data_IF_426744066595
#
_entry.id   IF_426744066595
#
_cell.length_a   1.000
_cell.length_b   1.000
_cell.length_c   1.000
_cell.angle_alpha   90.00
_cell.angle_beta   90.00
_cell.angle_gamma   90.00
#
_symmetry.space_group_name_H-M   'P 1'
#
loop_
_entity.id
_entity.type
_entity.pdbx_description
1 polymer ?
#
# COMPACT_ATOMS: atom_id res chain seq x y z
N UNK A 1 8.74 14.61 2.61
CA UNK A 1 8.65 13.68 3.20
C UNK A 1 8.40 12.59 2.77
N UNK A 2 8.37 11.55 3.16
CA UNK A 2 7.94 10.08 2.88
C UNK A 2 7.26 9.46 4.17
N UNK A 3 6.27 8.54 3.52
CA UNK A 3 4.99 7.75 4.12
C UNK A 3 5.86 6.28 4.21
N UNK A 4 5.96 5.97 5.21
CA UNK A 4 6.22 4.24 5.53
C UNK A 4 5.33 3.62 6.63
N UNK A 5 4.88 2.54 6.05
CA UNK A 5 3.99 1.52 7.15
C UNK A 5 3.76 0.71 6.99
N UNK A 6 3.05 0.15 7.25
CA UNK A 6 2.69 -1.49 7.17
C UNK A 6 1.37 -1.87 6.63
N UNK A 7 0.69 -3.39 6.71
CA UNK A 7 -0.56 -3.54 5.52
C UNK A 7 -1.90 -3.22 7.08
N UNK A 8 -1.09 -3.38 8.04
CA UNK A 8 -2.10 -3.50 9.58
C UNK A 8 -1.75 -2.66 10.62
N UNK A 9 -2.54 -2.60 11.45
CA UNK A 9 -1.67 -1.12 12.65
C UNK A 9 -1.42 -2.11 13.86
N UNK A 10 -2.09 -3.35 13.59
CA UNK A 10 -2.03 -4.52 14.94
C UNK A 10 -2.28 -6.38 14.65
N UNK A 11 -1.57 -6.73 15.60
CA UNK A 11 -0.88 -8.09 15.31
C UNK A 11 -1.12 -8.56 16.99
N UNK A 12 -1.29 -9.79 17.29
CA UNK A 12 -1.02 -10.78 18.68
C UNK A 12 0.16 -10.73 19.21
N UNK A 13 1.06 -10.93 17.73
CA UNK A 13 2.72 -10.83 18.25
C UNK A 13 3.45 -9.61 18.72
N UNK A 14 2.49 -8.60 18.09
CA UNK A 14 3.43 -7.28 18.22
C UNK A 14 3.11 -6.59 19.92
N UNK A 15 2.36 -6.65 20.25
CA UNK A 15 1.84 -6.77 21.99
C UNK A 15 3.19 -6.71 22.57
N UNK A 16 4.27 -7.53 22.45
CA UNK A 16 5.53 -7.64 23.32
C UNK A 16 6.03 -6.47 22.03
N UNK A 17 5.91 -5.52 21.22
CA UNK A 17 6.59 -4.61 20.70
C UNK A 17 6.09 -3.70 21.07
N UNK A 18 5.16 -3.79 22.13
CA UNK A 18 4.80 -2.42 22.67
C UNK A 18 3.45 -1.75 21.19
N UNK A 19 3.32 -2.28 20.58
CA UNK A 19 2.27 -1.94 19.15
C UNK A 19 1.00 -3.09 19.54
N UNK A 20 -0.24 -2.37 20.68
CA UNK A 20 -1.31 -3.22 21.25
C UNK A 20 -2.43 -2.80 20.20
N UNK A 21 -2.55 -1.11 20.12
CA UNK A 21 -3.37 -0.94 19.09
C UNK A 21 -3.17 0.38 17.96
N UNK A 22 -3.79 0.83 17.45
CA UNK A 22 -4.10 2.04 16.47
C UNK A 22 -3.37 3.32 17.24
N UNK A 23 -3.55 3.62 18.06
CA UNK A 23 -2.84 4.98 18.90
C UNK A 23 -1.58 4.28 18.94
N UNK A 24 -1.15 3.27 19.23
CA UNK A 24 0.38 2.53 19.58
C UNK A 24 1.20 2.97 18.10
N UNK A 25 0.62 2.31 17.42
CA UNK A 25 1.05 1.91 15.95
C UNK A 25 1.86 3.80 15.43
N UNK A 26 0.32 4.27 15.61
CA UNK A 26 1.02 5.62 15.15
C UNK A 26 2.30 6.59 15.73
N UNK A 27 2.54 6.33 16.77
CA UNK A 27 3.48 6.56 17.24
C UNK A 27 4.76 6.06 16.70
N UNK A 28 4.48 4.89 16.14
CA UNK A 28 5.91 4.15 15.41
C UNK A 28 6.04 4.51 13.77
N UNK A 29 4.56 4.72 13.38
CA UNK A 29 4.57 4.69 11.81
C UNK A 29 3.24 5.93 11.10
N UNK A 30 3.94 7.07 10.19
CA UNK A 30 3.31 7.84 9.76
C UNK A 30 2.31 7.77 9.22
N UNK A 31 1.69 6.59 8.25
CA UNK A 31 0.97 5.76 7.75
C UNK A 31 0.71 4.15 8.10
N UNK A 32 -0.55 4.05 7.16
CA UNK A 32 -0.47 2.55 7.45
C UNK A 32 -1.43 2.28 5.75
N UNK A 33 -1.98 1.05 5.58
CA UNK A 33 -2.16 0.76 4.24
C UNK A 33 -3.67 0.13 4.89
N UNK A 34 -4.40 0.50 4.89
CA UNK A 34 -5.94 0.48 5.15
C UNK A 34 -6.63 -0.79 4.07
N UNK A 35 -6.42 -1.87 4.39
CA UNK A 35 -6.95 -3.07 4.01
C UNK A 35 -8.33 -3.41 4.64
N UNK A 36 -8.79 -3.23 5.64
CA UNK A 36 -9.86 -2.94 6.28
C UNK A 36 -11.40 -2.71 5.65
N UNK A 37 -11.20 -1.50 5.04
CA UNK A 37 -12.38 -1.00 3.43
C UNK A 37 -12.38 -1.60 2.75
N UNK A 38 -11.51 -2.77 1.88
CA UNK A 38 -11.91 -3.50 1.18
C UNK A 38 -12.67 -4.74 1.26
N UNK A 39 -12.80 -5.00 2.20
CA UNK A 39 -14.06 -6.30 2.83
C UNK A 39 -15.25 -5.89 3.38
N UNK A 40 -15.18 -4.58 4.27
CA UNK A 40 -16.24 -4.04 5.20
C UNK A 40 -15.72 -2.77 5.61
N UNK A 41 -17.14 -1.81 5.01
CA UNK A 41 -17.45 -0.44 5.75
C UNK A 41 -17.05 -0.27 6.85
N UNK A 42 -16.59 -0.25 7.99
CA UNK A 42 -16.36 0.52 8.95
C UNK A 42 -17.62 1.02 9.58
N UNK A 43 -17.95 0.69 11.15
CA UNK A 43 -19.38 1.50 11.44
C UNK A 43 -18.88 2.93 11.95
N UNK A 44 -19.41 3.99 11.99
CA UNK A 44 -19.59 5.01 12.28
C UNK A 44 -18.57 5.53 13.42
N UNK A 45 -18.92 4.68 14.37
CA UNK A 45 -17.99 4.78 15.99
C UNK A 45 -17.05 4.04 15.69
N UNK A 46 -16.16 3.36 14.93
CA UNK A 46 -15.06 2.88 14.96
C UNK A 46 -14.64 3.71 13.71
N UNK A 47 -14.70 4.66 13.15
CA UNK A 47 -14.10 6.06 12.04
C UNK A 47 -14.24 7.14 13.03
N UNK A 48 -14.69 7.57 14.16
CA UNK A 48 -14.18 8.16 14.93
C UNK A 48 -13.40 7.74 15.90
N UNK A 49 -13.37 6.29 16.23
CA UNK A 49 -12.12 6.21 16.82
C UNK A 49 -10.92 5.81 16.34
N UNK A 50 -10.65 5.80 15.11
CA UNK A 50 -9.65 6.05 14.07
C UNK A 50 -9.14 7.52 13.99
N UNK A 51 -10.13 8.45 14.25
CA UNK A 51 -9.51 9.36 14.13
C UNK A 51 -9.01 9.93 15.36
N UNK A 52 -9.64 10.11 16.53
CA UNK A 52 -9.18 9.86 17.90
C UNK A 52 -7.86 9.42 18.35
N UNK A 53 -7.49 8.17 17.94
CA UNK A 53 -6.49 7.70 18.15
C UNK A 53 -5.27 8.12 16.96
N UNK A 54 -5.21 8.48 16.23
CA UNK A 54 -4.28 9.23 14.88
C UNK A 54 -4.22 11.22 15.49
N UNK A 55 -2.45 11.33 15.61
CA UNK A 55 -2.07 12.41 15.42
C UNK A 55 -2.48 13.21 13.87
N UNK A 56 -2.54 14.77 13.71
CA UNK A 56 -2.58 15.36 12.16
C UNK A 56 -1.61 14.57 11.43
N UNK A 57 -0.07 14.57 11.71
CA UNK A 57 0.57 14.10 10.44
C UNK A 57 0.10 12.81 10.45
N UNK A 58 -0.24 11.55 11.03
CA UNK A 58 -0.86 10.50 10.31
C UNK A 58 -1.60 10.37 9.43
N UNK A 59 -1.73 9.45 8.68
CA UNK A 59 -2.62 8.64 6.96
C UNK A 59 -2.70 7.93 7.11
N UNK A 60 -4.10 7.43 6.75
CA UNK A 60 -4.56 6.00 5.96
C UNK A 60 -4.73 6.32 4.61
N UNK A 61 -4.11 5.49 4.23
CA UNK A 61 -4.40 5.10 2.82
C UNK A 61 -5.60 3.86 2.42
N UNK A 62 -6.58 4.45 2.25
CA UNK A 62 -7.72 2.84 2.28
C UNK A 62 -7.38 2.74 0.68
N UNK A 63 -7.90 0.70 0.69
CA UNK A 63 -8.65 0.64 -0.66
C UNK A 63 -9.92 1.04 -0.79
N UNK A 64 -10.72 1.14 -1.85
CA UNK A 64 -11.90 1.20 -1.99
C UNK A 64 -12.43 -0.55 -1.51
N UNK A 65 -13.76 -0.45 -1.25
CA UNK A 65 -14.63 -1.73 -1.03
C UNK A 65 -14.77 -3.15 -2.43
N UNK A 66 -13.94 -4.07 -2.45
CA UNK A 66 -14.61 -5.10 -3.26
C UNK A 66 -15.89 -5.27 -4.10
N UNK A 67 -16.65 -4.48 -3.21
CA UNK A 67 -17.76 -3.97 -3.67
C UNK A 67 -18.07 -3.69 -5.36
N UNK A 68 -17.09 -2.34 -4.99
CA UNK A 68 -16.82 -1.40 -6.32
C UNK A 68 -16.00 -2.35 -7.12
N UNK A 69 -14.66 -2.98 -6.44
CA UNK A 69 -13.72 -2.96 -7.35
C UNK A 69 -13.61 -4.46 -8.55
N UNK A 70 -14.10 -5.60 -7.27
CA UNK A 70 -14.11 -6.71 -7.76
C UNK A 70 -15.79 -7.37 -8.29
N UNK A 71 -16.66 -6.53 -7.35
CA UNK A 71 -18.34 -7.57 -7.85
C UNK A 71 -18.89 -6.10 -8.92
N UNK A 72 -18.78 -4.82 -8.34
CA UNK A 72 -19.15 -4.13 -9.52
C UNK A 72 -18.42 -3.95 -11.00
N UNK A 73 -16.71 -4.22 -10.73
CA UNK A 73 -15.86 -3.62 -12.12
C UNK A 73 -15.69 -2.52 -12.24
N UNK A 74 -16.42 -1.44 -11.41
CA UNK A 74 -15.84 -0.07 -11.52
C UNK A 74 -17.08 0.78 -12.13
N UNK A 75 -18.41 -0.68 -12.58
CA UNK A 75 -19.87 -0.19 -12.73
C UNK A 75 -21.03 0.58 -12.25
N UNK A 76 -22.03 1.51 -12.52
CA UNK A 76 -22.78 1.60 -11.41
C UNK A 76 -22.63 1.41 -10.33
N UNK A 77 -21.78 2.10 -9.97
CA UNK A 77 -21.17 2.06 -8.38
C UNK A 77 -21.14 3.70 -7.71
N UNK A 78 -21.94 4.57 -8.24
CA UNK A 78 -21.94 5.76 -7.71
C UNK A 78 -22.59 5.59 -6.00
N UNK A 79 -23.57 4.74 -5.90
CA UNK A 79 -24.22 4.97 -4.54
C UNK A 79 -23.42 4.18 -4.04
N UNK A 80 -22.40 3.13 -4.02
CA UNK A 80 -21.76 2.79 -3.42
C UNK A 80 -20.45 3.19 -2.71
N UNK A 81 -20.02 4.21 -3.53
CA UNK A 81 -18.84 5.23 -3.71
C UNK A 81 -19.00 6.32 -2.96
N UNK A 82 -20.45 6.92 -3.33
CA UNK A 82 -21.13 7.90 -2.25
C UNK A 82 -21.21 7.48 -0.80
N UNK A 83 -22.07 6.59 -0.50
CA UNK A 83 -21.42 5.72 1.17
C UNK A 83 -20.21 5.65 1.42
N UNK A 84 -19.19 5.16 0.53
CA UNK A 84 -17.94 4.86 1.04
C UNK A 84 -17.24 6.38 1.41
N UNK A 85 -17.46 7.16 0.62
CA UNK A 85 -16.83 8.64 0.84
C UNK A 85 -17.56 9.61 2.01
N UNK A 86 -18.97 9.20 2.53
CA UNK A 86 -19.65 9.90 3.35
C UNK A 86 -19.10 9.00 5.06
N UNK A 87 -19.07 7.83 4.69
CA UNK A 87 -18.49 7.06 5.82
C UNK A 87 -17.18 7.25 6.19
N UNK A 88 -16.00 7.64 5.54
CA UNK A 88 -15.07 7.73 5.58
C UNK A 88 -14.46 9.74 6.16
N UNK A 89 -15.65 10.52 5.95
CA UNK A 89 -15.58 11.61 6.03
C UNK A 89 -15.20 12.33 6.86
N UNK A 90 -15.13 11.83 8.29
CA UNK A 90 -15.09 12.03 9.58
C UNK A 90 -12.94 12.19 9.57
N UNK A 91 -12.47 11.30 8.75
CA UNK A 91 -11.02 11.22 8.48
C UNK A 91 -10.63 12.04 7.56
N UNK A 92 -11.27 12.77 6.58
CA UNK A 92 -10.71 13.70 5.75
C UNK A 92 -9.65 13.89 5.78
N UNK A 93 -9.27 14.33 6.71
CA UNK A 93 -8.05 14.96 7.21
C UNK A 93 -6.81 14.35 7.46
N UNK A 94 -7.10 12.55 7.45
CA UNK A 94 -5.93 11.63 8.03
C UNK A 94 -5.83 10.91 6.36
N UNK A 95 -6.98 11.54 5.57
CA UNK A 95 -6.30 10.44 4.47
C UNK A 95 -5.61 10.77 3.57
N UNK A 96 -4.36 9.97 3.51
CA UNK A 96 -3.13 10.13 2.11
C UNK A 96 -3.50 9.46 0.93
N UNK A 97 -4.31 8.84 0.90
CA UNK A 97 -4.92 7.75 -0.26
C UNK A 97 -5.87 7.18 -0.39
N UNK A 98 -6.66 7.42 -1.31
CA UNK A 98 -7.66 6.05 -1.75
C UNK A 98 -6.95 5.60 -2.91
N UNK A 99 -7.26 4.40 -3.07
CA UNK A 99 -6.41 3.51 -3.87
C UNK A 99 -7.41 2.43 -4.61
N UNK A 100 -7.46 1.93 -5.30
CA UNK A 100 -8.18 0.25 -6.55
C UNK A 100 -6.88 -0.20 -6.13
N UNK A 101 -7.88 -1.92 -5.81
CA UNK A 101 -6.93 -2.96 -6.51
C UNK A 101 -7.60 -3.99 -7.18
N UNK A 102 -7.27 -3.82 -8.80
CA UNK A 102 -8.17 -4.01 -9.54
C UNK A 102 -7.54 -6.00 -9.88
N UNK A 103 -8.78 -6.76 -9.84
CA UNK A 103 -8.69 -7.85 -10.43
C UNK A 103 -7.88 -8.35 -11.39
N UNK A 104 -6.92 -9.59 -11.68
CA UNK A 104 -6.37 -10.11 -12.84
C UNK A 104 -6.95 -9.96 -14.09
N UNK A 105 -8.75 -10.20 -13.75
CA UNK A 105 -9.75 -10.04 -14.97
C UNK A 105 -10.54 -8.79 -15.23
N UNK A 106 -9.69 -7.67 -14.22
CA UNK A 106 -10.07 -6.83 -14.96
C UNK A 106 -8.53 -5.87 -16.06
N UNK A 107 -9.13 -6.20 -16.83
CA UNK A 107 -8.01 -5.96 -18.37
C UNK A 107 -8.33 -4.69 -19.12
N UNK A 108 -7.08 -4.68 -20.53
CA UNK A 108 -7.47 -3.37 -21.32
C UNK A 108 -8.94 -2.87 -21.60
N UNK A 109 -9.90 -4.07 -22.12
CA UNK A 109 -10.98 -3.77 -22.33
C UNK A 109 -11.84 -3.25 -21.36
N UNK A 110 -11.64 -2.84 -19.95
CA UNK A 110 -12.20 -2.32 -18.96
C UNK A 110 -11.53 -0.91 -18.86
N UNK A 111 -10.43 -0.36 -19.68
CA UNK A 111 -10.06 0.97 -19.31
C UNK A 111 -11.41 1.93 -19.43
N UNK A 112 -12.14 1.95 -20.37
CA UNK A 112 -12.80 3.01 -20.59
C UNK A 112 -14.03 2.84 -19.06
N UNK A 113 -14.27 1.90 -18.41
CA UNK A 113 -14.94 1.76 -17.10
C UNK A 113 -13.85 2.68 -16.24
N UNK A 114 -12.89 2.44 -16.06
CA UNK A 114 -11.82 2.89 -15.11
C UNK A 114 -11.71 4.65 -15.23
N UNK A 115 -11.46 4.98 -16.81
CA UNK A 115 -11.70 6.38 -16.89
C UNK A 115 -13.21 6.81 -16.49
N UNK A 116 -14.25 6.23 -16.68
CA UNK A 116 -15.09 7.12 -16.39
C UNK A 116 -15.65 6.96 -14.61
N UNK A 117 -15.19 6.17 -13.68
CA UNK A 117 -14.98 6.13 -12.34
C UNK A 117 -14.13 7.01 -12.22
N UNK A 118 -12.69 7.10 -12.61
CA UNK A 118 -11.94 7.63 -11.63
C UNK A 118 -12.45 9.69 -12.16
N UNK A 119 -13.35 9.85 -13.28
CA UNK A 119 -13.19 11.47 -13.55
C UNK A 119 -14.26 11.53 -12.51
N UNK A 120 -15.08 10.75 -12.47
CA UNK A 120 -16.45 11.15 -11.51
C UNK A 120 -15.93 11.35 -9.88
N UNK A 121 -14.65 11.04 -9.46
CA UNK A 121 -14.53 10.43 -8.00
C UNK A 121 -14.16 12.37 -7.81
N UNK A 122 -14.66 12.27 -6.25
CA UNK A 122 -14.23 14.05 -5.39
C UNK A 122 -13.01 14.68 -6.06
N UNK A 123 -12.53 15.78 -6.20
CA UNK A 123 -11.22 16.21 -6.69
C UNK A 123 -10.03 16.75 -5.34
N UNK A 124 -10.50 16.89 -4.47
CA UNK A 124 -10.27 17.22 -2.78
C UNK A 124 -9.21 15.85 -2.31
N UNK A 125 -9.03 14.38 -3.12
CA UNK A 125 -8.45 13.67 -2.62
C UNK A 125 -7.37 13.21 -3.87
N UNK A 126 -6.29 12.24 -3.36
CA UNK A 126 -5.29 11.46 -4.46
C UNK A 126 -6.08 10.42 -4.42
N UNK A 127 -5.95 9.68 -5.78
CA UNK A 127 -5.79 8.28 -5.68
C UNK A 127 -4.68 7.22 -6.37
N UNK A 128 -5.03 6.41 -6.26
CA UNK A 128 -4.17 4.93 -6.79
C UNK A 128 -4.92 4.16 -7.39
N UNK A 129 -4.05 3.09 -8.44
CA UNK A 129 -4.91 1.68 -8.99
C UNK A 129 -3.69 1.07 -8.96
N UNK A 130 -3.61 0.17 -8.60
CA UNK A 130 -3.12 -1.73 -8.24
C UNK A 130 -3.82 -2.15 -9.58
N UNK A 131 -3.14 -2.61 -10.82
CA UNK A 131 -3.51 -3.21 -11.93
C UNK A 131 -2.94 -4.62 -11.70
N UNK A 132 -3.59 -6.31 -12.30
CA UNK A 132 -2.82 -7.14 -11.91
C UNK A 132 -2.83 -7.97 -13.68
N UNK A 133 -3.83 -7.65 -15.11
CA UNK A 133 -3.58 -8.28 -15.64
C UNK A 133 -2.56 -7.89 -16.43
N UNK A 134 -2.20 -9.60 -17.32
CA UNK A 134 -0.78 -9.56 -17.49
C UNK A 134 -0.18 -8.39 -18.76
N UNK A 135 -1.57 -7.85 -19.38
CA UNK A 135 -0.99 -6.81 -20.77
C UNK A 135 -0.55 -5.75 -20.18
N UNK A 136 -1.30 -5.15 -19.13
CA UNK A 136 -0.46 -4.26 -18.41
C UNK A 136 1.02 -4.45 -17.62
N UNK A 137 1.68 -5.14 -18.15
CA UNK A 137 2.98 -5.48 -17.90
C UNK A 137 4.03 -5.98 -18.74
N UNK A 138 3.22 -5.70 -19.96
CA UNK A 138 4.08 -6.12 -21.21
C UNK A 138 4.69 -5.07 -22.14
N UNK A 139 5.07 -4.03 -21.89
CA UNK A 139 5.34 -2.91 -22.00
C UNK A 139 4.99 -2.42 -23.29
N UNK A 140 3.68 -2.70 -23.65
CA UNK A 140 2.95 -2.90 -25.11
C UNK A 140 1.88 -1.55 -25.22
N UNK A 141 0.84 -1.73 -25.73
CA UNK A 141 0.17 -0.64 -26.51
C UNK A 141 -0.91 -0.47 -24.81
N UNK A 142 -1.48 -1.73 -24.24
CA UNK A 142 -2.27 -1.32 -23.07
C UNK A 142 -1.90 -0.63 -22.29
N UNK A 143 -0.64 -1.35 -21.11
CA UNK A 143 0.32 -0.40 -20.79
C UNK A 143 0.58 1.01 -20.70
N UNK A 144 0.83 1.53 -22.00
CA UNK A 144 1.51 3.07 -22.47
C UNK A 144 -0.27 3.43 -22.28
N UNK A 145 -1.13 3.18 -22.69
CA UNK A 145 -2.35 3.72 -22.60
C UNK A 145 -2.87 3.70 -20.89
N UNK A 146 -2.64 2.90 -20.35
CA UNK A 146 -2.88 2.63 -19.00
C UNK A 146 -2.03 4.06 -18.13
N UNK A 147 -0.85 3.89 -18.46
CA UNK A 147 0.22 4.92 -17.53
C UNK A 147 -0.22 6.21 -18.47
N UNK A 148 -0.39 6.56 -19.18
CA UNK A 148 -0.85 8.23 -20.09
C UNK A 148 -2.29 8.27 -19.33
N UNK A 149 -3.32 7.30 -19.21
CA UNK A 149 -4.68 7.96 -18.51
C UNK A 149 -4.83 8.11 -17.24
N UNK A 150 -3.25 7.37 -16.31
CA UNK A 150 -3.53 7.78 -15.41
C UNK A 150 -2.77 8.74 -15.04
N UNK A 151 -1.68 9.58 -15.54
CA UNK A 151 -1.26 10.29 -15.43
C UNK A 151 -1.69 11.73 -16.18
N UNK A 152 -2.67 12.00 -16.61
CA UNK A 152 -3.21 12.61 -17.31
C UNK A 152 -4.36 12.92 -16.48
N UNK A 153 -4.93 12.14 -15.57
CA UNK A 153 -5.41 12.33 -14.25
C UNK A 153 -4.83 12.48 -12.74
N UNK A 154 -3.77 12.68 -12.88
CA UNK A 154 -2.87 13.19 -11.45
C UNK A 154 -3.11 12.09 -10.67
N UNK A 155 -3.53 10.00 -11.20
CA UNK A 155 -3.52 9.41 -10.22
C UNK A 155 -2.37 8.24 -10.36
N UNK A 156 -1.95 7.86 -8.75
CA UNK A 156 -1.02 6.79 -9.13
C UNK A 156 -0.79 5.46 -9.17
N UNK A 157 -0.31 5.13 -10.01
CA UNK A 157 -0.07 3.71 -10.58
C UNK A 157 0.78 3.33 -9.39
N UNK A 158 0.18 2.55 -8.32
CA UNK A 158 0.55 1.35 -7.63
C UNK A 158 1.48 0.55 -7.76
N UNK A 159 2.66 0.64 -6.94
CA UNK A 159 3.34 -0.83 -7.83
C UNK A 159 3.47 -2.14 -6.54
N UNK A 160 3.08 -3.04 -6.90
CA UNK A 160 3.22 -4.13 -6.18
C UNK A 160 4.88 -5.25 -6.54
N UNK A 161 5.29 -4.93 -5.39
CA UNK A 161 7.12 -5.72 -5.82
C UNK A 161 6.60 -6.99 -4.93
N UNK A 162 6.35 -8.12 -5.44
CA UNK A 162 6.74 -9.55 -5.16
C UNK A 162 7.31 -10.39 -5.61
N UNK A 163 8.73 -9.61 -5.75
CA UNK A 163 9.49 -10.47 -6.18
C UNK A 163 10.38 -11.31 -4.90
N UNK A 164 10.42 -10.65 -3.74
CA UNK A 164 10.79 -11.73 -3.04
C UNK A 164 9.89 -13.34 -2.68
N UNK A 165 8.33 -12.71 -2.53
CA UNK A 165 7.62 -14.08 -2.89
C UNK A 165 8.11 -15.01 -3.40
N UNK A 166 8.18 -15.14 -5.21
CA UNK A 166 8.40 -15.87 -5.94
C UNK A 166 9.25 -16.12 -6.39
N UNK A 167 10.51 -15.85 -5.60
CA UNK A 167 12.32 -15.81 -5.98
C UNK A 167 13.08 -16.92 -5.24
N UNK A 168 12.29 -17.29 -4.59
CA UNK A 168 12.74 -18.28 -3.43
C UNK A 168 11.82 -19.96 -2.81
N UNK A 169 12.70 -20.46 -2.63
CA UNK A 169 11.45 -21.94 -2.19
C UNK A 169 10.41 -21.55 -1.00
N UNK A 170 9.36 -22.01 -0.88
CA UNK A 170 8.06 -21.57 -0.03
C UNK A 170 9.21 -22.60 1.50
N UNK A 171 9.14 -22.28 2.42
CA UNK A 171 10.24 -22.94 3.42
C UNK A 171 9.15 -23.09 4.69
N UNK A 172 7.56 -22.02 4.77
CA UNK A 172 6.83 -21.72 5.70
C UNK A 172 5.63 -21.81 5.21
N UNK A 173 4.50 -22.29 5.97
CA UNK A 173 3.32 -22.12 5.48
C UNK A 173 2.69 -21.19 5.06
N UNK A 174 3.13 -19.82 5.45
CA UNK A 174 2.93 -18.25 5.55
C UNK A 174 3.37 -17.96 3.91
N UNK A 175 4.85 -18.52 3.17
CA UNK A 175 4.88 -18.38 1.96
C UNK A 175 4.49 -19.04 1.43
N UNK A 176 4.19 -20.56 1.39
CA UNK A 176 3.57 -21.39 0.53
C UNK A 176 1.92 -20.20 0.18
N UNK A 177 1.30 -19.85 1.17
CA UNK A 177 -0.34 -18.78 1.17
C UNK A 177 -0.05 -17.86 0.46
N UNK A 178 1.16 -17.29 0.26
CA UNK A 178 1.88 -16.08 0.24
C UNK A 178 1.95 -15.96 -1.80
N UNK A 179 2.69 -17.08 -1.90
CA UNK A 179 2.87 -17.26 -3.26
C UNK A 179 1.78 -18.14 -3.96
N UNK A 180 0.56 -18.44 -3.56
CA UNK A 180 -0.57 -18.72 -4.21
C UNK A 180 -1.16 -17.33 -4.20
N UNK A 181 -1.33 -16.06 -3.27
CA UNK A 181 -2.21 -15.48 -3.32
C UNK A 181 -1.94 -13.71 -3.45
N UNK A 182 -0.41 -13.82 -3.33
CA UNK A 182 0.53 -12.42 -4.56
C UNK A 182 0.45 -12.46 -5.63
N UNK A 183 0.10 -11.90 -6.57
CA UNK A 183 0.29 -11.87 -7.90
C UNK A 183 1.78 -12.05 -8.41
N UNK A 184 2.28 -13.02 -9.17
CA UNK A 184 3.47 -12.53 -9.87
C UNK A 184 3.43 -12.08 -11.06
N UNK A 185 3.93 -10.31 -10.45
CA UNK A 185 3.60 -9.25 -11.56
C UNK A 185 5.27 -9.16 -11.82
N UNK A 186 5.43 -8.28 -13.36
CA UNK A 186 6.94 -7.80 -13.65
C UNK A 186 6.52 -6.76 -12.63
N UNK A 187 7.85 -6.01 -11.91
CA UNK A 187 7.76 -4.71 -11.54
C UNK A 187 8.27 -3.61 -12.62
N UNK A 188 7.15 -3.18 -12.74
CA UNK A 188 7.89 -1.68 -13.31
C UNK A 188 7.67 -0.38 -12.69
N UNK A 189 8.79 0.42 -12.71
CA UNK A 189 8.97 1.47 -11.29
C UNK A 189 8.19 3.37 -12.28
N UNK A 190 6.79 3.06 -12.48
CA UNK A 190 6.41 3.98 -13.18
C UNK A 190 5.86 5.32 -12.21
N UNK A 191 6.45 6.16 -12.66
CA UNK A 191 5.44 7.54 -11.42
C UNK A 191 4.72 8.42 -12.54
N UNK A 192 3.35 7.81 -12.05
CA UNK A 192 2.32 8.73 -13.01
C UNK A 192 1.59 9.75 -12.03
N UNK A 193 1.71 10.18 -10.94
CA UNK A 193 1.36 11.17 -9.95
C UNK A 193 2.76 11.38 -9.06
N UNK A 194 2.55 12.21 -8.22
CA UNK A 194 3.39 12.99 -7.71
C UNK A 194 3.38 12.27 -5.78
N UNK A 195 2.84 11.21 -5.67
CA UNK A 195 2.56 10.32 -4.69
C UNK A 195 2.57 9.01 -5.40
N UNK A 196 3.90 8.68 -5.46
CA UNK A 196 4.08 7.19 -6.14
C UNK A 196 3.79 6.44 -4.61
N UNK A 197 3.32 5.50 -4.90
CA UNK A 197 3.40 4.23 -3.63
C UNK A 197 3.70 2.54 -4.32
N UNK A 198 4.73 2.11 -3.22
CA UNK A 198 5.28 0.60 -3.61
C UNK A 198 4.68 -0.06 -2.61
N UNK A 199 4.39 -1.31 -2.77
CA UNK A 199 3.82 -1.86 -2.11
C UNK A 199 4.69 -2.94 -2.13
N UNK A 200 6.21 -3.23 -1.19
CA UNK A 200 6.72 -4.48 -0.72
C UNK A 200 6.71 -5.55 -0.17
N UNK A 201 6.50 -7.36 -1.12
CA UNK A 201 5.94 -8.27 -0.14
C UNK A 201 7.06 -8.96 0.12
N UNK A 202 7.85 -8.45 1.13
CA UNK A 202 8.87 -9.04 1.38
C UNK A 202 8.44 -11.21 1.73
N UNK A 203 9.66 -11.93 1.55
CA UNK A 203 9.37 -13.29 1.67
C UNK A 203 9.99 -13.38 3.16
N UNK A 204 10.49 -14.53 3.47
CA UNK A 204 11.23 -15.22 4.97
C UNK A 204 12.24 -14.65 5.11
N UNK A 205 13.23 -14.54 4.58
CA UNK A 205 14.66 -14.33 4.51
C UNK A 205 14.97 -12.68 4.66
N UNK A 206 15.20 -12.47 5.42
CA UNK A 206 15.74 -10.95 5.64
C UNK A 206 16.60 -10.26 4.60
N UNK A 207 18.10 -11.27 4.37
CA UNK A 207 18.92 -10.92 3.55
C UNK A 207 18.45 -11.22 2.10
N UNK A 208 17.87 -11.56 1.72
CA UNK A 208 17.13 -11.37 0.59
C UNK A 208 16.30 -10.59 -0.27
N UNK A 209 15.22 -10.17 0.94
CA UNK A 209 14.05 -8.96 1.28
C UNK A 209 14.87 -7.69 1.43
N UNK A 210 16.44 -7.45 1.81
CA UNK A 210 17.10 -6.50 1.46
C UNK A 210 17.90 -6.02 0.16
N UNK A 211 18.35 -7.47 -0.50
CA UNK A 211 19.30 -7.53 -1.58
C UNK A 211 17.88 -7.31 -2.53
N UNK A 212 16.87 -7.56 -2.39
CA UNK A 212 15.91 -7.32 -3.65
C UNK A 212 15.16 -6.20 -3.45
N UNK A 213 15.16 -5.29 -2.20
CA UNK A 213 14.90 -4.05 -1.89
C UNK A 213 15.90 -3.06 -2.58
N UNK A 214 16.98 -3.47 -2.47
CA UNK A 214 18.00 -1.79 -3.22
C UNK A 214 17.63 -1.38 -4.04
N UNK A 215 17.13 -1.53 -5.60
CA UNK A 215 16.55 -1.00 -6.25
C UNK A 215 16.00 0.26 -6.20
N UNK A 216 14.79 -0.01 -4.80
CA UNK A 216 14.28 1.02 -4.59
C UNK A 216 14.48 2.08 -3.76
N UNK A 217 16.32 2.11 -3.06
CA UNK A 217 16.49 2.90 -2.44
C UNK A 217 16.51 4.62 -3.55
N UNK A 218 17.36 4.04 -4.14
CA UNK A 218 17.49 5.01 -5.43
C UNK A 218 16.42 5.75 -6.01
N UNK A 219 15.54 4.41 -6.07
CA UNK A 219 13.69 5.21 -7.19
C UNK A 219 13.37 6.30 -6.47
N UNK A 220 13.04 5.41 -4.95
CA UNK A 220 12.18 6.13 -4.00
C UNK A 220 13.05 8.09 -3.21
N UNK A 221 14.54 7.74 -3.02
CA UNK A 221 15.14 8.90 -3.31
C UNK A 221 14.96 9.71 -4.45
N UNK A 222 15.07 9.24 -5.74
CA UNK A 222 14.62 10.02 -7.31
C UNK A 222 13.05 10.16 -7.22
N UNK A 223 11.99 10.07 -6.66
CA UNK A 223 10.99 10.42 -6.71
C UNK A 223 10.53 10.97 -5.42
N UNK A 224 11.54 11.35 -4.35
CA UNK A 224 10.64 12.27 -3.22
C UNK A 224 11.70 13.44 -4.11
N UNK A 225 12.53 13.54 -4.39
CA UNK A 225 12.71 15.04 -5.50
C UNK A 225 11.43 15.86 -5.90
N UNK A 226 10.78 15.39 -6.66
CA UNK A 226 9.12 15.93 -7.16
C UNK A 226 8.08 15.79 -6.88
N UNK A 227 7.91 14.99 -5.21
CA UNK A 227 7.00 14.20 -4.83
C UNK A 227 6.89 13.49 -3.64
N UNK A 228 5.83 12.79 -3.60
CA UNK A 228 5.82 12.14 -1.90
C UNK A 228 5.85 11.15 -2.37
N UNK A 229 6.93 9.87 -2.23
CA UNK A 229 6.64 8.12 -1.84
C UNK A 229 5.90 8.36 -0.55
N UNK A 230 4.90 6.75 -0.98
CA UNK A 230 5.18 5.89 -0.04
C UNK A 230 5.59 4.46 0.00
N UNK A 231 5.32 3.78 1.47
CA UNK A 231 5.88 2.64 0.84
C UNK A 231 5.63 1.56 2.07
N UNK A 232 4.61 0.73 1.58
CA UNK A 232 4.27 -0.57 2.26
C UNK A 232 4.85 -1.70 2.39
N UNK A 233 5.54 -2.29 3.70
CA UNK A 233 6.20 -3.11 3.61
C UNK A 233 5.66 -4.28 4.46
N UNK A 234 5.60 -5.50 3.57
CA UNK A 234 4.87 -6.66 4.17
C UNK A 234 5.59 -8.01 3.87
N UNK A 235 5.37 -8.60 4.69
CA UNK A 235 6.02 -10.08 4.95
C UNK A 235 4.79 -10.95 4.66
N UNK A 236 5.20 -12.57 4.25
CA UNK A 236 4.24 -14.01 4.96
C UNK A 236 3.81 -14.32 5.92
N UNK A 237 3.97 -14.04 6.79
CA UNK A 237 3.61 -13.75 8.17
C UNK A 237 3.77 -12.65 8.49
N UNK A 238 2.43 -11.98 8.60
CA UNK A 238 2.80 -10.43 8.77
C UNK A 238 3.47 -10.37 10.50
N UNK A 239 3.17 -11.31 11.07
CA UNK A 239 3.85 -10.84 12.34
C UNK A 239 5.36 -10.53 12.38
N UNK A 240 6.16 -10.98 11.21
CA UNK A 240 7.75 -10.16 10.81
C UNK A 240 8.05 -9.11 9.94
N UNK A 241 6.61 -8.37 9.92
CA UNK A 241 6.36 -6.67 9.38
C UNK A 241 7.57 -5.81 9.69
N UNK A 242 7.65 -5.75 11.13
CA UNK A 242 8.27 -5.08 12.02
C UNK A 242 9.97 -5.74 11.86
N UNK A 243 10.18 -6.87 11.70
CA UNK A 243 11.37 -7.27 11.60
C UNK A 243 12.29 -6.57 9.83
N UNK A 244 11.15 -6.92 9.36
CA UNK A 244 11.60 -5.61 7.41
C UNK A 244 12.01 -5.02 8.05
N UNK A 245 10.89 -3.78 8.98
CA UNK A 245 11.44 -2.16 8.77
C UNK A 245 12.69 -1.94 9.39
N UNK A 246 12.84 -3.00 10.13
CA UNK A 246 14.24 -2.87 11.02
C UNK A 246 15.52 -3.19 9.79
N UNK A 247 15.24 -4.38 9.59
CA UNK A 247 16.13 -4.77 8.08
C UNK A 247 16.37 -3.65 7.37
N UNK A 248 15.83 -2.85 6.77
CA UNK A 248 15.64 -2.02 6.09
C UNK A 248 15.66 -0.73 6.09
N UNK A 249 15.64 -0.39 7.61
CA UNK A 249 15.80 1.00 7.94
C UNK A 249 16.90 1.68 8.13
N UNK A 250 18.04 0.91 7.79
CA UNK A 250 19.49 1.55 7.61
C UNK A 250 19.75 2.03 6.63
N UNK A 251 19.14 1.60 5.35
CA UNK A 251 19.92 1.42 4.12
C UNK A 251 18.80 3.06 3.40
N UNK A 252 17.90 2.95 4.20
CA UNK A 252 16.27 3.49 3.46
C UNK A 252 17.00 5.22 4.54
N UNK A 253 17.28 5.37 4.98
CA UNK A 253 18.05 6.94 6.03
C UNK A 253 19.32 6.91 5.04
N UNK A 254 19.89 6.02 4.70
CA UNK A 254 21.04 6.33 4.23
C UNK A 254 20.97 7.07 2.52
N UNK A 255 19.91 6.17 2.26
CA UNK A 255 19.57 6.76 0.44
C UNK A 255 18.88 8.21 0.57
N UNK A 256 17.95 7.99 1.68
CA UNK A 256 16.62 8.86 1.98
C UNK A 256 16.58 9.16 3.66
N UNK A 257 17.64 10.63 3.77
CA UNK A 257 17.57 11.45 5.39
C UNK A 257 15.96 11.95 5.65
N UNK A 258 15.14 11.77 4.84
CA UNK A 258 14.24 12.10 4.95
C UNK A 258 12.92 11.07 5.83
N UNK A 259 13.64 10.18 5.44
CA UNK A 259 12.81 9.03 5.96
C UNK A 259 12.86 9.38 7.77
N UNK A 260 13.69 9.61 8.26
CA UNK A 260 13.67 9.84 9.83
C UNK A 260 14.65 8.90 10.42
N UNK A 261 14.37 8.75 11.22
CA UNK A 261 14.86 7.79 12.61
C UNK A 261 14.20 6.73 12.74
N UNK A 262 14.51 5.65 12.81
CA UNK A 262 14.02 4.45 12.44
C UNK A 262 12.73 4.20 14.08
N UNK A 263 11.64 3.74 13.62
CA UNK A 263 10.43 3.26 14.63
C UNK A 263 11.37 2.50 15.76
N UNK A 264 10.77 3.34 16.91
CA UNK A 264 11.79 3.07 18.01
C UNK A 264 10.85 1.29 18.21
N UNK A 265 10.86 0.27 17.88
CA UNK A 265 10.43 -0.86 18.47
C UNK A 265 11.14 -1.52 19.09
N UNK A 266 10.29 -2.12 20.53
CA UNK A 266 11.65 -2.68 21.22
C UNK A 266 12.12 -3.97 20.29
N UNK A 267 13.17 -3.80 20.33
CA UNK A 267 13.99 -5.10 20.01
C UNK A 267 13.84 -6.39 21.19
N UNK A 268 13.38 -7.64 20.84
CA UNK A 268 13.00 -8.23 21.74
C UNK A 268 14.50 -9.00 22.13
N UNK A 269 15.05 -8.60 23.39
CA UNK A 269 16.36 -8.60 23.80
C UNK A 269 16.48 -10.21 24.05
N UNK A 270 17.30 -11.40 23.33
CA UNK A 270 17.08 -12.50 23.56
C UNK A 270 17.45 -12.54 25.12
N UNK A 271 16.85 -12.92 25.84
CA UNK A 271 17.17 -13.26 27.43
C UNK A 271 17.75 -14.55 27.14
N UNK A 272 19.01 -15.02 26.74
CA UNK A 272 19.72 -16.17 26.57
C UNK A 272 21.25 -16.06 25.74
#
# INVERSE_FOLDING_TARGET
MIYIGLPQWSHPKWVRLGITSLEEYARHFNCVEGNTTLYALPKPEIVARWYEQTHDDFRFCFKFPATISHQAALRHCDELSSEFFARLAPLASRIGEYWLQLPATFGPRDLPALWHFLDGLPKDFTYGVEVRHPEFFAKGEAEQQLNRGLHERNVNRVILDSRPVHSAAATSPAMIDAQQKKPKVPVHAVMTARQPMVRFIGGDDMVHNRELFRVWLQTLAKWHQSGTPWLFLHTPDIAFAPALVDTLWGDLRAALPAAGNAPSIPQQSSLF
#
